data_IF_021487489886
#
_entry.id   IF_021487489886
#
_cell.length_a   1.000
_cell.length_b   1.000
_cell.length_c   1.000
_cell.angle_alpha   90.00
_cell.angle_beta   90.00
_cell.angle_gamma   90.00
#
_symmetry.space_group_name_H-M   'P 1'
#
loop_
_entity.id
_entity.type
_entity.pdbx_description
1 polymer ?
#
# COMPACT_ATOMS: atom_id res chain seq x y z
N UNK A 1 32.62 44.09 8.64
CA UNK A 1 33.45 42.61 9.69
C UNK A 1 32.36 41.64 9.01
N UNK A 2 33.05 40.39 8.34
CA UNK A 2 32.08 39.00 7.43
C UNK A 2 32.75 37.98 9.19
N UNK A 3 31.43 37.71 9.47
CA UNK A 3 31.41 36.77 10.51
C UNK A 3 31.63 35.62 9.87
N UNK A 4 32.66 34.46 9.77
CA UNK A 4 32.23 33.16 8.84
C UNK A 4 31.22 32.27 9.60
N UNK A 5 29.99 32.43 9.12
CA UNK A 5 29.67 30.76 9.69
C UNK A 5 30.07 29.56 9.23
N UNK A 6 30.65 28.51 10.48
CA UNK A 6 30.75 27.24 10.29
C UNK A 6 28.92 26.99 10.29
N UNK A 7 28.96 25.39 9.68
CA UNK A 7 28.19 24.70 9.54
C UNK A 7 26.98 24.05 10.38
N UNK A 8 26.29 23.41 10.19
CA UNK A 8 25.67 22.19 10.52
C UNK A 8 25.33 21.57 9.57
N UNK A 9 26.14 20.07 9.47
CA UNK A 9 25.38 19.15 8.76
C UNK A 9 24.21 18.54 9.41
N UNK A 10 22.61 18.94 9.42
CA UNK A 10 21.90 18.11 10.51
C UNK A 10 20.30 17.29 9.93
N UNK A 11 20.92 16.60 9.67
CA UNK A 11 19.09 15.88 8.78
C UNK A 11 18.67 15.33 10.62
N UNK A 12 17.52 16.23 10.44
CA UNK A 12 16.07 15.72 11.52
C UNK A 12 16.19 14.48 11.63
N UNK A 13 16.30 12.93 11.82
CA UNK A 13 15.10 11.90 12.17
C UNK A 13 13.63 12.33 11.88
N UNK A 14 13.17 12.20 11.36
CA UNK A 14 11.70 11.97 11.13
C UNK A 14 11.46 11.05 12.45
N UNK A 15 10.59 11.20 13.18
CA UNK A 15 10.17 9.74 13.77
C UNK A 15 9.02 8.82 12.74
N UNK A 16 9.69 7.98 12.88
CA UNK A 16 8.53 7.21 12.08
C UNK A 16 6.89 6.93 12.60
N UNK A 17 7.05 7.05 13.38
CA UNK A 17 5.17 7.02 14.03
C UNK A 17 4.17 8.45 13.45
N UNK A 18 5.17 9.85 13.30
CA UNK A 18 4.52 10.91 12.81
C UNK A 18 4.56 10.26 11.17
N UNK A 19 6.04 9.76 10.59
CA UNK A 19 5.54 9.75 9.08
C UNK A 19 4.60 8.81 8.79
N UNK A 20 4.24 7.45 9.87
CA UNK A 20 2.92 6.65 9.82
C UNK A 20 1.60 7.47 10.14
N UNK A 21 1.62 8.35 11.10
CA UNK A 21 0.65 8.90 11.32
C UNK A 21 -0.07 9.78 10.08
N UNK A 22 1.01 10.99 9.42
CA UNK A 22 0.86 11.68 8.20
C UNK A 22 0.68 10.66 6.90
N UNK A 23 1.17 9.69 6.84
CA UNK A 23 0.57 8.60 5.44
C UNK A 23 -0.74 7.70 5.82
N UNK A 24 -1.16 7.33 7.20
CA UNK A 24 -3.06 7.27 7.18
C UNK A 24 -3.76 8.30 7.06
N UNK A 25 -3.16 9.52 7.17
CA UNK A 25 -4.41 10.97 6.72
C UNK A 25 -4.34 11.31 4.67
N UNK A 26 -2.93 10.73 4.33
CA UNK A 26 -3.02 11.44 3.29
C UNK A 26 -2.76 10.22 1.81
N UNK A 27 -2.84 8.95 2.00
CA UNK A 27 -2.56 7.80 1.22
C UNK A 27 -3.70 7.70 0.50
N UNK A 28 -3.96 7.56 -0.95
CA UNK A 28 -4.80 7.54 -1.58
C UNK A 28 -5.46 6.37 -1.35
N UNK A 29 -5.67 4.93 -1.00
CA UNK A 29 -6.40 4.28 0.12
C UNK A 29 -6.38 4.45 1.79
N UNK A 30 -7.26 4.98 2.26
CA UNK A 30 -7.34 4.99 3.45
C UNK A 30 -8.46 3.71 4.01
N UNK A 31 -8.71 2.63 3.25
CA UNK A 31 -9.44 1.60 4.24
C UNK A 31 -8.58 0.70 5.02
N UNK A 32 -9.23 0.77 6.08
CA UNK A 32 -8.37 0.43 7.12
C UNK A 32 -7.92 0.60 7.87
N UNK A 33 -7.00 2.01 7.52
CA UNK A 33 -5.66 3.10 7.91
C UNK A 33 -6.20 4.18 8.88
N UNK A 34 -7.68 5.07 7.91
CA UNK A 34 -7.84 6.20 8.28
C UNK A 34 -9.19 6.08 8.34
N UNK A 35 -10.10 5.27 7.66
CA UNK A 35 -11.45 5.16 7.79
C UNK A 35 -11.82 3.50 7.56
N UNK A 36 -13.12 3.30 8.44
CA UNK A 36 -13.88 1.80 8.09
C UNK A 36 -15.52 2.61 8.31
N UNK A 37 -16.40 1.44 7.39
CA UNK A 37 -17.94 1.84 8.14
C UNK A 37 -17.93 0.35 8.41
N UNK A 38 -19.18 1.17 9.11
CA UNK A 38 -19.94 -0.05 10.35
C UNK A 38 -21.43 -0.01 9.47
N UNK A 39 -22.38 -1.52 9.25
CA UNK A 39 -23.09 -1.26 9.23
C UNK A 39 -24.32 -1.32 9.79
N UNK A 40 -25.56 -1.30 9.70
CA UNK A 40 -26.81 -1.03 10.56
C UNK A 40 -27.06 -2.20 11.35
N UNK A 41 -26.34 -4.06 11.05
CA UNK A 41 -26.23 -4.56 11.91
C UNK A 41 -24.86 -5.28 12.66
N UNK A 42 -23.96 -3.74 12.67
CA UNK A 42 -22.85 -3.78 13.86
C UNK A 42 -21.98 -4.60 13.00
N UNK A 43 -21.92 -4.97 11.21
CA UNK A 43 -20.65 -5.57 10.69
C UNK A 43 -19.71 -4.15 10.70
N UNK A 44 -18.43 -4.58 10.68
CA UNK A 44 -17.09 -3.72 10.36
C UNK A 44 -16.68 -3.89 9.29
N UNK A 45 -16.65 -2.90 8.18
CA UNK A 45 -15.94 -3.25 7.17
C UNK A 45 -14.61 -2.34 6.87
N UNK A 46 -13.65 -1.99 6.20
CA UNK A 46 -12.70 -1.41 5.56
C UNK A 46 -12.84 0.32 4.47
N UNK A 47 -14.13 -0.04 4.31
CA UNK A 47 -14.94 0.94 3.58
C UNK A 47 -15.84 0.33 3.17
N UNK A 48 -16.89 1.85 2.82
CA UNK A 48 -18.24 1.27 2.01
C UNK A 48 -18.17 0.19 0.58
N UNK A 49 -16.99 0.13 0.51
CA UNK A 49 -17.31 -0.69 -1.26
C UNK A 49 -16.57 -1.72 -1.07
N UNK A 50 -15.70 -2.40 0.05
CA UNK A 50 -15.14 -3.77 0.05
C UNK A 50 -16.04 -4.31 1.49
N UNK A 51 -16.78 -5.72 0.87
CA UNK A 51 -17.44 -6.26 1.37
C UNK A 51 -16.59 -7.58 2.17
N UNK A 52 -15.25 -7.10 2.68
CA UNK A 52 -14.70 -8.02 3.83
C UNK A 52 -14.97 -7.81 4.80
N UNK A 53 -15.67 -8.18 5.65
CA UNK A 53 -15.97 -7.73 7.39
C UNK A 53 -14.48 -8.51 8.26
N UNK A 54 -14.51 -7.41 9.03
CA UNK A 54 -12.84 -7.26 9.87
C UNK A 54 -13.96 -7.83 11.55
N UNK A 55 -15.30 -7.69 11.16
CA UNK A 55 -15.63 -8.01 13.14
C UNK A 55 -16.64 -7.48 12.94
N UNK A 56 -17.60 -7.81 14.24
CA UNK A 56 -19.16 -7.04 14.59
C UNK A 56 -18.91 -6.63 16.15
N UNK A 57 -19.11 -5.23 15.95
CA UNK A 57 -19.26 -4.20 17.35
C UNK A 57 -20.37 -5.03 18.15
N UNK A 58 -21.57 -5.91 17.80
CA UNK A 58 -22.41 -6.22 18.86
C UNK A 58 -21.73 -7.27 19.24
N UNK A 59 -20.49 -7.77 19.09
CA UNK A 59 -19.77 -9.28 19.55
C UNK A 59 -18.33 -9.03 20.54
N UNK A 60 -17.59 -7.85 20.01
CA UNK A 60 -16.67 -7.58 20.26
C UNK A 60 -16.33 -5.87 20.41
N UNK A 61 -15.33 -5.53 20.67
CA UNK A 61 -15.31 -3.91 21.50
C UNK A 61 -14.81 -3.24 19.83
N UNK A 62 -15.08 -2.64 19.35
CA UNK A 62 -14.82 -1.62 17.88
C UNK A 62 -12.90 -1.74 18.12
N UNK A 63 -12.74 -1.12 19.52
CA UNK A 63 -11.10 -1.21 19.71
C UNK A 63 -10.52 -2.27 19.01
N UNK A 64 -10.78 -3.45 19.43
CA UNK A 64 -10.03 -4.63 18.92
C UNK A 64 -10.28 -4.98 17.73
N UNK A 65 -11.44 -4.89 17.30
CA UNK A 65 -11.35 -4.92 15.69
C UNK A 65 -10.76 -3.64 14.83
N UNK A 66 -10.84 -2.69 15.31
CA UNK A 66 -9.67 -1.85 14.43
C UNK A 66 -8.54 -1.78 14.57
N UNK A 67 -7.79 -2.48 15.92
CA UNK A 67 -6.06 -2.44 15.69
C UNK A 67 -6.10 -3.82 15.89
N UNK A 68 -6.66 -4.72 16.30
CA UNK A 68 -6.22 -6.27 16.37
C UNK A 68 -6.75 -7.09 15.10
N UNK A 69 -7.50 -6.80 14.17
CA UNK A 69 -8.37 -7.57 13.66
C UNK A 69 -7.39 -8.18 12.32
N UNK A 70 -7.06 -9.25 11.55
CA UNK A 70 -6.34 -9.54 10.78
C UNK A 70 -6.65 -9.20 9.34
N UNK A 71 -7.68 -8.68 8.84
CA UNK A 71 -7.56 -7.92 7.51
C UNK A 71 -7.49 -6.59 7.93
N UNK A 72 -7.37 -5.60 9.34
CA UNK A 72 -6.98 -4.13 9.29
C UNK A 72 -5.34 -4.13 8.70
N UNK A 73 -5.14 -4.86 9.75
CA UNK A 73 -3.49 -5.30 10.10
C UNK A 73 -3.14 -5.78 8.57
N UNK A 74 -3.57 -6.50 7.81
CA UNK A 74 -2.93 -6.63 6.52
C UNK A 74 -3.03 -5.47 5.91
N UNK A 75 -4.18 -4.61 5.97
CA UNK A 75 -4.43 -3.42 4.55
C UNK A 75 -3.46 -2.12 5.05
N UNK A 76 -3.20 -2.18 6.60
CA UNK A 76 -2.08 -1.49 7.06
C UNK A 76 -0.69 -1.87 6.59
N UNK A 77 -0.30 -3.24 6.05
CA UNK A 77 1.01 -3.84 5.76
C UNK A 77 1.39 -3.77 4.30
N UNK A 78 1.30 -2.13 3.20
CA UNK A 78 1.84 -2.06 2.15
C UNK A 78 2.52 -3.05 1.83
N UNK A 79 3.45 -3.84 2.72
CA UNK A 79 4.53 -5.10 1.88
C UNK A 79 3.62 -6.08 1.73
N UNK A 80 2.40 -6.48 2.06
CA UNK A 80 1.79 -7.66 1.63
C UNK A 80 0.24 -7.14 0.30
N UNK A 81 1.39 -6.04 -0.40
CA UNK A 81 0.44 -5.54 -1.91
C UNK A 81 0.89 -6.42 -2.88
N UNK A 82 0.00 -6.71 -3.62
CA UNK A 82 0.39 -8.18 -4.85
C UNK A 82 0.85 -7.18 -5.92
N UNK A 83 1.18 -8.18 -7.15
CA UNK A 83 0.87 -7.77 -8.51
C UNK A 83 1.75 -6.58 -8.56
N UNK A 84 1.64 -5.64 -9.32
CA UNK A 84 1.95 -4.30 -9.79
C UNK A 84 2.51 -3.68 -8.74
N UNK A 85 1.48 -3.74 -7.65
CA UNK A 85 1.07 -2.67 -6.74
C UNK A 85 2.21 -3.16 -5.45
N UNK A 86 2.44 -4.05 -5.58
CA UNK A 86 3.57 -4.99 -4.32
C UNK A 86 5.00 -4.14 -4.71
N UNK A 87 5.24 -4.09 -6.49
CA UNK A 87 6.65 -3.25 -6.94
C UNK A 87 6.97 -1.91 -7.08
N UNK A 88 5.78 -1.21 -6.76
CA UNK A 88 5.32 -0.28 -7.35
C UNK A 88 6.09 1.25 -6.13
N UNK A 89 6.96 2.27 -6.27
CA UNK A 89 7.44 2.61 -5.63
C UNK A 89 6.86 3.10 -5.05
N UNK A 90 5.29 4.21 -5.84
CA UNK A 90 4.29 4.55 -4.84
C UNK A 90 3.60 3.88 -4.11
N UNK A 91 3.72 2.76 -3.35
CA UNK A 91 2.59 1.80 -2.83
C UNK A 91 2.57 2.60 -1.38
N UNK A 92 3.31 3.23 -0.61
CA UNK A 92 3.11 3.99 0.64
C UNK A 92 2.48 5.08 0.37
N UNK A 93 2.06 5.66 -0.85
CA UNK A 93 1.24 6.93 -0.83
C UNK A 93 0.14 6.59 -1.55
N UNK A 94 0.08 5.66 -2.91
CA UNK A 94 -1.27 5.46 -3.43
C UNK A 94 -1.76 3.89 -2.89
N UNK A 95 -1.15 2.92 -2.91
CA UNK A 95 -1.71 1.37 -2.61
C UNK A 95 -2.69 1.06 -3.46
N UNK A 96 -3.78 1.89 -4.11
CA UNK A 96 -4.55 1.13 -5.19
C UNK A 96 -6.01 1.36 -4.31
N UNK A 97 -6.96 1.33 -4.56
CA UNK A 97 -8.11 1.06 -4.06
C UNK A 97 -8.51 -0.49 -3.96
N UNK A 98 -8.62 -0.66 -2.80
CA UNK A 98 -8.16 -2.49 -2.78
C UNK A 98 -9.77 -2.78 -2.71
N UNK A 99 -10.67 -2.40 -2.93
CA UNK A 99 -12.10 -2.51 -3.24
C UNK A 99 -12.78 -2.82 -4.48
N UNK A 100 -11.68 -1.82 -5.31
CA UNK A 100 -11.37 -2.19 -7.33
C UNK A 100 -11.05 -3.91 -7.22
N UNK A 101 -9.64 -3.60 -6.27
CA UNK A 101 -8.98 -4.86 -6.90
C UNK A 101 -9.73 -6.18 -6.63
N UNK A 102 -10.27 -6.32 -5.37
CA UNK A 102 -11.50 -7.35 -4.82
C UNK A 102 -12.75 -7.33 -6.13
N UNK A 103 -13.10 -6.19 -6.65
CA UNK A 103 -14.74 -6.56 -7.12
C UNK A 103 -13.96 -7.33 -8.45
N UNK A 104 -12.72 -6.92 -9.02
CA UNK A 104 -12.19 -7.60 -10.08
C UNK A 104 -11.62 -8.93 -9.96
N UNK A 105 -11.00 -8.90 -8.94
CA UNK A 105 -10.02 -10.24 -9.02
C UNK A 105 -10.61 -11.33 -7.72
N UNK A 106 -11.41 -10.72 -6.74
CA UNK A 106 -11.69 -11.79 -5.13
C UNK A 106 -10.04 -11.36 -3.99
N UNK A 107 -9.61 -10.77 -5.37
CA UNK A 107 -7.85 -10.22 -4.09
C UNK A 107 -8.02 -8.97 -3.51
N UNK A 108 -8.26 -8.47 -2.33
CA UNK A 108 -8.35 -7.16 -2.00
C UNK A 108 -6.24 -6.77 -1.88
N UNK A 109 -5.74 -7.49 -1.71
CA UNK A 109 -4.25 -7.43 -2.01
C UNK A 109 -3.95 -7.17 -3.01
N UNK A 110 -4.61 -7.86 -4.54
CA UNK A 110 -3.79 -7.40 -5.33
C UNK A 110 -3.45 -6.49 -6.33
N UNK A 111 -3.49 -6.38 -7.29
CA UNK A 111 -2.90 -4.36 -7.83
C UNK A 111 -4.59 -4.27 -8.58
N UNK A 112 -4.34 -2.60 -8.33
CA UNK A 112 -5.25 -2.08 -8.66
C UNK A 112 -5.24 -2.43 -10.37
N UNK A 113 -6.84 -2.80 -10.46
CA UNK A 113 -7.15 -2.79 -12.50
C UNK A 113 -6.87 -1.84 -13.28
N UNK A 114 -7.32 -0.62 -12.47
CA UNK A 114 -7.82 0.55 -13.88
C UNK A 114 -5.88 1.44 -13.79
N UNK A 115 -5.30 1.32 -13.12
CA UNK A 115 -4.21 1.57 -12.32
C UNK A 115 -3.86 1.80 -14.04
N UNK A 116 -2.74 2.57 -14.63
CA UNK A 116 -2.29 2.51 -15.69
C UNK A 116 -0.61 3.16 -15.78
N UNK A 117 -0.03 3.08 -14.39
CA UNK A 117 0.90 3.39 -14.31
C UNK A 117 1.47 2.26 -14.05
N UNK A 118 2.70 1.68 -14.97
CA UNK A 118 4.02 0.53 -15.09
C UNK A 118 4.68 0.71 -13.53
N UNK A 119 5.40 0.40 -12.31
CA UNK A 119 6.48 0.40 -12.21
C UNK A 119 7.71 0.62 -12.55
N UNK A 120 8.93 1.74 -11.81
CA UNK A 120 9.71 1.72 -12.43
C UNK A 120 10.88 0.17 -12.87
N UNK A 121 10.66 -0.67 -11.77
CA UNK A 121 11.28 -1.80 -11.72
C UNK A 121 10.89 -3.02 -12.80
N UNK A 122 9.41 -3.04 -13.40
CA UNK A 122 9.03 -3.54 -14.60
C UNK A 122 9.71 -3.09 -15.96
N UNK A 123 9.48 -1.09 -15.82
CA UNK A 123 10.16 -0.93 -17.19
C UNK A 123 11.29 -1.47 -17.38
N UNK A 124 11.99 -0.99 -16.36
CA UNK A 124 13.50 -1.46 -16.61
C UNK A 124 13.98 -3.30 -17.14
N UNK A 125 13.32 -3.99 -16.67
CA UNK A 125 12.62 -5.54 -17.63
C UNK A 125 12.91 -5.70 -18.52
N UNK A 126 11.57 -4.93 -19.01
CA UNK A 126 11.19 -4.25 -20.62
C UNK A 126 12.18 -3.79 -21.33
N UNK A 127 13.42 -3.21 -20.78
CA UNK A 127 14.12 -2.38 -21.64
C UNK A 127 15.77 -3.36 -21.64
N UNK A 128 15.28 -4.77 -20.78
CA UNK A 128 16.48 -5.64 -21.25
C UNK A 128 16.86 -5.87 -22.20
N UNK A 129 18.44 -5.91 -22.93
CA UNK A 129 18.42 -6.52 -24.52
C UNK A 129 18.41 -7.38 -24.09
N UNK A 130 17.56 -8.24 -24.96
CA UNK A 130 16.92 -9.65 -25.45
C UNK A 130 18.27 -10.08 -25.92
N UNK A 131 19.59 -10.63 -25.13
CA UNK A 131 20.57 -11.54 -25.52
C UNK A 131 20.15 -12.51 -26.23
N UNK A 132 19.93 -12.46 -28.16
CA UNK A 132 19.70 -13.28 -28.74
C UNK A 132 21.32 -13.52 -29.56
N UNK A 133 22.04 -15.12 -28.61
CA UNK A 133 22.32 -15.89 -29.48
C UNK A 133 23.23 -16.50 -28.88
N UNK A 134 22.93 -17.87 -27.82
CA UNK A 134 23.91 -18.64 -27.79
C UNK A 134 23.84 -19.56 -29.55
N UNK A 135 25.62 -19.78 -29.89
CA UNK A 135 26.88 -20.52 -30.29
C UNK A 135 26.12 -21.15 -31.18
N UNK A 136 26.97 -20.24 -32.16
CA UNK A 136 27.22 -21.07 -33.59
C UNK A 136 27.94 -22.06 -33.36
N UNK A 137 27.62 -23.13 -33.65
CA UNK A 137 28.65 -25.05 -33.34
C UNK A 137 28.25 -25.17 -35.22
N UNK A 138 29.25 -24.89 -35.89
CA UNK A 138 29.52 -25.57 -37.06
C UNK A 138 30.61 -24.87 -37.49
N UNK A 139 31.92 -25.11 -37.57
CA UNK A 139 32.37 -26.19 -37.94
C UNK A 139 34.44 -26.54 -37.61
#
# INVERSE_FOLDING_TARGET
GGHPGNGHPGGHPGNEEARQAMNAMTKGCLAGTGVCFVSHRGEVFPCGYLPVEAGNIRRQPFREIWEDSALFTELRDSSLLGGKCGLCEFKNVCGGCRARAYGMTMEYMGEEPFCTYEPMVMRRAGDAPINLHLSESTN
#
